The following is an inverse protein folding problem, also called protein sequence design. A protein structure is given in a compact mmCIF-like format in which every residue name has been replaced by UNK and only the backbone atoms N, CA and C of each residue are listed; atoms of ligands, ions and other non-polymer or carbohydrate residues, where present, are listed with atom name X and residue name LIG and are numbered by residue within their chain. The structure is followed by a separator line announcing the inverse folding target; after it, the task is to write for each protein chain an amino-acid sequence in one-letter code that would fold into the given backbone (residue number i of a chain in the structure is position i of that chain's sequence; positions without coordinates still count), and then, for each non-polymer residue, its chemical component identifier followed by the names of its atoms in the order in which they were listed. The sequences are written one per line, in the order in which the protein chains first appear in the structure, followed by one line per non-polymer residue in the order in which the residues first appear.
data_IF_498883781478
#
_entry.id   IF_498883781478
#
_cell.length_a   1.000
_cell.length_b   1.000
_cell.length_c   1.000
_cell.angle_alpha   90.00
_cell.angle_beta   90.00
_cell.angle_gamma   90.00
#
_symmetry.space_group_name_H-M   'P 1'
#
loop_
_entity.id
_entity.type
_entity.pdbx_description
1 polymer ?
#
# COMPACT_ATOMS: atom_id res chain seq x y z
N UNK A 1 -19.37 -1.62 -2.53
CA UNK A 1 -18.41 -2.85 -2.22
C UNK A 1 -18.39 -3.22 -0.85
N UNK A 2 -18.74 -4.68 -0.37
CA UNK A 2 -18.68 -4.96 0.73
C UNK A 2 -17.04 -5.01 1.62
N UNK A 3 -17.31 -4.51 2.27
CA UNK A 3 -15.17 -4.94 3.04
C UNK A 3 -15.46 -6.17 3.34
N UNK A 4 -14.68 -6.80 3.00
CA UNK A 4 -14.59 -8.43 3.90
C UNK A 4 -14.25 -7.73 5.38
N UNK A 5 -15.08 -7.74 5.50
CA UNK A 5 -15.24 -8.62 7.25
C UNK A 5 -13.81 -9.53 7.78
N UNK A 6 -12.36 -9.57 8.20
CA UNK A 6 -11.61 -10.06 8.42
C UNK A 6 -12.16 -10.34 9.80
N UNK A 7 -13.28 -10.93 10.23
CA UNK A 7 -13.46 -11.16 11.60
C UNK A 7 -12.45 -11.76 12.18
N UNK A 8 -11.85 -11.00 12.70
CA UNK A 8 -10.95 -12.07 13.42
C UNK A 8 -11.33 -12.83 15.05
N UNK A 9 -11.73 -13.30 14.73
CA UNK A 9 -12.67 -13.84 16.22
C UNK A 9 -11.70 -13.92 17.18
N UNK A 10 -12.02 -13.37 18.28
CA UNK A 10 -11.23 -12.82 19.86
C UNK A 10 -12.11 -13.39 20.74
N UNK A 11 -11.93 -15.23 20.73
CA UNK A 11 -12.15 -16.00 21.68
C UNK A 11 -11.99 -14.70 23.11
N UNK A 12 -13.01 -14.58 23.88
CA UNK A 12 -12.79 -14.37 25.24
C UNK A 12 -12.94 -15.93 26.23
N UNK A 13 -11.50 -15.79 27.04
CA UNK A 13 -11.04 -17.12 27.54
C UNK A 13 -11.00 -16.52 28.72
N UNK A 14 -12.33 -17.23 30.08
CA UNK A 14 -12.07 -16.90 31.34
C UNK A 14 -11.31 -18.27 31.89
N UNK A 15 -10.35 -17.91 33.16
CA UNK A 15 -9.68 -18.86 34.05
C UNK A 15 -9.72 -18.95 35.52
N UNK A 16 -10.21 -19.46 36.36
CA UNK A 16 -10.08 -19.40 37.35
C UNK A 16 -9.41 -19.96 38.48
N UNK A 17 -8.34 -19.58 38.91
CA UNK A 17 -7.47 -20.28 40.25
C UNK A 17 -7.56 -20.06 41.54
N UNK A 18 -7.53 -21.23 42.43
CA UNK A 18 -7.78 -21.13 43.18
C UNK A 18 -6.81 -20.84 44.61
N UNK A 19 -5.60 -20.30 43.82
CA UNK A 19 -4.78 -19.48 44.98
C UNK A 19 -4.46 -18.28 44.11
N UNK A 20 -4.86 -17.05 44.67
CA UNK A 20 -4.37 -15.78 44.18
C UNK A 20 -3.01 -15.37 44.22
N UNK A 21 -1.68 -16.40 44.67
CA UNK A 21 -0.61 -15.96 44.01
C UNK A 21 -0.01 -16.80 42.61
N UNK A 22 -0.92 -17.80 42.21
CA UNK A 22 -0.62 -18.36 41.01
C UNK A 22 -1.62 -17.28 40.07
N UNK A 23 -2.87 -17.18 40.23
CA UNK A 23 -3.48 -16.35 39.32
C UNK A 23 -2.94 -14.75 39.05
N UNK A 24 -2.34 -14.21 40.31
CA UNK A 24 -1.18 -13.28 39.66
C UNK A 24 -0.04 -13.33 38.58
N UNK A 25 0.59 -14.54 38.97
CA UNK A 25 1.64 -15.38 38.14
C UNK A 25 1.43 -15.63 36.83
N UNK A 26 0.16 -15.52 36.53
CA UNK A 26 -0.28 -15.98 35.36
C UNK A 26 -0.57 -14.51 34.50
N UNK A 27 -1.01 -14.08 35.14
CA UNK A 27 -2.03 -12.15 34.67
C UNK A 27 -0.54 -11.59 34.13
N UNK A 28 0.45 -11.80 35.32
CA UNK A 28 1.95 -10.97 34.87
C UNK A 28 2.20 -11.38 33.62
N UNK A 29 2.72 -12.78 33.79
CA UNK A 29 3.08 -13.49 32.20
C UNK A 29 2.34 -13.42 31.10
N UNK A 30 1.57 -13.43 30.79
CA UNK A 30 0.37 -12.74 30.04
C UNK A 30 0.41 -11.98 29.67
N UNK A 31 0.20 -10.97 30.16
CA UNK A 31 0.82 -9.42 30.17
C UNK A 31 2.08 -9.11 29.55
N UNK A 32 3.21 -9.71 29.41
CA UNK A 32 4.45 -9.58 29.12
C UNK A 32 4.33 -10.26 27.62
N UNK A 33 3.70 -11.70 27.71
CA UNK A 33 4.03 -12.67 26.56
C UNK A 33 3.02 -11.69 25.50
N UNK A 34 1.99 -10.76 25.60
CA UNK A 34 0.83 -10.96 24.73
C UNK A 34 1.78 -8.91 23.92
N UNK A 35 2.21 -8.96 24.57
CA UNK A 35 2.61 -7.52 24.33
C UNK A 35 3.73 -8.08 22.88
N UNK A 36 3.12 -7.05 21.47
CA UNK A 36 4.27 -7.09 20.37
C UNK A 36 5.17 -7.32 20.47
N UNK A 37 6.18 -8.18 19.60
CA UNK A 37 7.38 -7.80 19.70
C UNK A 37 7.96 -6.57 18.96
N UNK A 38 8.35 -5.62 19.57
CA UNK A 38 8.51 -4.17 18.67
C UNK A 38 9.71 -4.36 17.51
N UNK A 39 10.56 -5.41 17.35
CA UNK A 39 11.48 -5.65 16.30
C UNK A 39 10.72 -6.06 15.16
N UNK A 40 10.49 -7.25 15.29
CA UNK A 40 9.63 -8.39 14.70
C UNK A 40 8.86 -7.19 13.82
N UNK A 41 7.96 -6.23 14.47
CA UNK A 41 7.21 -5.55 14.08
C UNK A 41 7.72 -4.19 13.60
N UNK A 42 8.52 -3.74 13.12
CA UNK A 42 9.36 -2.70 12.06
C UNK A 42 10.10 -3.51 11.27
N UNK A 43 10.16 -5.02 11.21
CA UNK A 43 11.19 -5.40 10.25
C UNK A 43 9.93 -6.27 9.47
N UNK A 44 8.93 -5.84 9.50
CA UNK A 44 7.59 -6.82 9.23
C UNK A 44 7.20 -5.21 7.82
N UNK A 45 7.28 -4.34 8.15
CA UNK A 45 6.90 -2.94 7.45
C UNK A 45 8.03 -2.41 6.34
N UNK A 46 9.03 -2.81 6.50
CA UNK A 46 10.30 -2.33 5.54
C UNK A 46 10.03 -2.75 4.13
N UNK A 47 8.75 -2.59 3.80
CA UNK A 47 8.30 -2.31 1.83
C UNK A 47 9.24 -1.16 1.38
N UNK A 48 9.81 -1.28 0.75
CA UNK A 48 10.54 -0.40 -0.34
C UNK A 48 10.26 0.16 -1.57
N UNK A 49 9.36 0.86 -1.95
CA UNK A 49 8.75 0.89 -3.57
C UNK A 49 9.94 1.26 -4.62
N UNK A 50 10.48 1.25 -3.82
CA UNK A 50 12.30 1.87 -5.20
C UNK A 50 12.49 0.50 -5.13
N UNK A 51 12.93 0.11 -4.32
CA UNK A 51 13.50 -1.58 -4.40
C UNK A 51 12.71 -2.23 -5.23
N UNK A 52 11.33 -2.08 -4.88
CA UNK A 52 10.37 -2.95 -6.21
C UNK A 52 10.68 -2.62 -7.65
N UNK A 53 10.72 -1.19 -8.05
CA UNK A 53 10.73 -0.43 -9.01
C UNK A 53 12.34 -0.96 -9.81
N UNK A 54 13.28 -0.62 -8.61
CA UNK A 54 14.78 -1.46 -9.34
C UNK A 54 14.50 -2.56 -9.48
N UNK A 55 14.15 -3.85 -8.82
CA UNK A 55 13.87 -5.29 -9.28
C UNK A 55 13.03 -5.71 -10.57
N UNK A 56 12.24 -4.48 -10.98
CA UNK A 56 11.80 -4.54 -12.62
C UNK A 56 12.65 -4.08 -13.15
N UNK A 57 13.76 -3.09 -13.19
CA UNK A 57 14.60 -2.85 -14.11
C UNK A 57 14.56 -1.29 -13.95
N UNK A 58 13.57 -0.21 -13.13
CA UNK A 58 13.29 0.60 -13.08
C UNK A 58 14.05 1.63 -12.98
N UNK A 59 14.37 2.31 -13.05
CA UNK A 59 14.31 3.51 -14.30
C UNK A 59 14.81 2.78 -15.46
N UNK A 60 14.55 2.84 -16.83
CA UNK A 60 14.62 2.56 -17.89
C UNK A 60 14.82 3.30 -19.12
N UNK A 61 14.91 3.03 -20.46
CA UNK A 61 14.15 3.62 -21.68
C UNK A 61 12.73 4.16 -21.62
N UNK A 62 12.09 3.22 -21.14
CA UNK A 62 10.45 3.76 -21.07
C UNK A 62 9.92 4.77 -19.69
N UNK A 63 10.80 4.01 -18.43
CA UNK A 63 9.96 4.42 -17.38
C UNK A 63 10.87 5.12 -16.55
N UNK A 64 10.21 5.48 -15.50
CA UNK A 64 11.09 6.14 -14.50
C UNK A 64 9.76 6.51 -13.08
N UNK A 65 10.43 6.69 -12.23
CA UNK A 65 9.73 7.21 -10.77
C UNK A 65 9.69 8.27 -10.89
N UNK A 66 8.51 8.80 -10.28
CA UNK A 66 8.34 9.90 -10.35
C UNK A 66 8.02 10.72 -8.91
N UNK A 67 7.84 11.98 -8.15
CA UNK A 67 8.01 12.29 -6.89
C UNK A 67 6.36 13.31 -7.19
N UNK A 68 5.30 13.23 -7.57
CA UNK A 68 4.29 14.23 -8.03
C UNK A 68 3.03 13.66 -7.13
N UNK A 69 3.55 12.64 -6.66
CA UNK A 69 2.41 12.30 -5.65
C UNK A 69 3.15 12.25 -4.03
N UNK A 70 4.28 13.10 -3.67
CA UNK A 70 5.12 12.52 -2.59
C UNK A 70 4.11 13.18 -1.82
N UNK A 71 3.24 14.44 -1.68
CA UNK A 71 2.61 14.85 -0.54
C UNK A 71 0.76 14.29 -0.68
N UNK A 72 1.48 13.37 -1.85
CA UNK A 72 -0.35 12.74 -1.57
C UNK A 72 -1.34 13.96 -2.32
N UNK A 73 -1.06 15.20 -2.88
CA UNK A 73 -1.91 16.48 -3.70
C UNK A 73 -2.95 16.03 -4.76
N UNK A 74 -1.79 14.78 -5.77
CA UNK A 74 -2.19 14.41 -6.72
C UNK A 74 -3.29 13.46 -6.73
N UNK A 75 -2.77 12.46 -5.86
CA UNK A 75 -4.68 11.20 -5.24
C UNK A 75 -3.67 10.53 -3.94
N UNK A 76 -4.77 11.11 -3.15
CA UNK A 76 -4.83 10.61 -1.19
C UNK A 76 -4.58 8.95 -1.39
N UNK A 77 -5.17 8.20 -2.23
CA UNK A 77 -5.00 6.65 -2.44
C UNK A 77 -4.13 6.08 -2.77
N UNK A 78 -3.15 6.77 -3.40
CA UNK A 78 -1.76 5.99 -4.61
C UNK A 78 -0.69 6.08 -3.74
N UNK A 79 0.74 5.44 -4.01
CA UNK A 79 2.01 5.89 -3.08
C UNK A 79 2.01 6.91 -3.59
N UNK A 80 3.79 7.55 -2.48
CA UNK A 80 4.12 8.80 -2.91
C UNK A 80 4.62 8.73 -4.20
N UNK A 81 5.87 7.54 -4.14
CA UNK A 81 6.16 7.28 -5.60
C UNK A 81 5.43 6.54 -6.61
N UNK A 82 5.74 7.05 -8.13
CA UNK A 82 4.83 6.22 -9.25
C UNK A 82 5.29 6.07 -10.25
N UNK A 83 5.32 5.14 -11.10
CA UNK A 83 6.32 4.96 -12.25
C UNK A 83 5.02 5.30 -13.38
N UNK A 84 5.88 6.05 -13.83
CA UNK A 84 5.41 6.78 -15.37
C UNK A 84 5.99 6.69 -16.28
N UNK A 85 5.45 7.01 -17.60
CA UNK A 85 6.58 6.99 -18.89
C UNK A 85 7.10 7.73 -19.35
N UNK A 86 8.50 7.78 -19.63
CA UNK A 86 9.56 8.88 -19.65
C UNK A 86 8.82 10.00 -20.10
N UNK A 87 7.75 9.52 -21.25
CA UNK A 87 7.39 10.53 -22.05
C UNK A 87 6.28 11.23 -21.78
N UNK A 88 5.50 11.46 -20.63
CA UNK A 88 4.45 11.78 -20.04
C UNK A 88 5.00 12.87 -19.31
N UNK A 89 4.92 14.34 -19.78
CA UNK A 89 5.22 15.62 -19.20
C UNK A 89 4.35 15.83 -17.83
N UNK A 90 4.80 17.12 -17.02
CA UNK A 90 4.03 17.23 -16.21
C UNK A 90 2.46 17.76 -16.25
N UNK A 91 2.44 18.01 -17.38
CA UNK A 91 1.03 18.50 -17.75
C UNK A 91 0.07 17.40 -18.27
N UNK A 92 0.77 16.92 -18.84
CA UNK A 92 0.07 15.28 -19.02
C UNK A 92 -0.18 14.45 -18.04
N UNK A 93 0.65 14.69 -16.98
CA UNK A 93 0.11 14.14 -15.41
C UNK A 93 -1.01 14.57 -14.89
N UNK A 94 -0.97 15.71 -14.75
CA UNK A 94 -1.72 16.66 -13.86
C UNK A 94 -3.28 16.78 -14.83
N UNK A 95 -3.18 16.65 -15.92
CA UNK A 95 -4.34 16.11 -17.19
C UNK A 95 -4.91 14.84 -16.64
N UNK A 96 -4.39 14.18 -16.16
CA UNK A 96 -4.58 12.73 -16.74
C UNK A 96 -5.54 12.84 -15.14
N UNK A 97 -4.73 13.62 -14.02
CA UNK A 97 -5.53 13.28 -12.91
C UNK A 97 -7.05 14.13 -12.54
N UNK A 98 -6.75 14.79 -13.63
CA UNK A 98 -8.06 15.62 -13.78
C UNK A 98 -9.62 15.03 -14.21
N UNK A 99 -8.99 14.51 -15.20
CA UNK A 99 -10.01 13.53 -15.64
C UNK A 99 -9.84 11.75 -15.57
N UNK A 100 -9.14 11.55 -14.52
CA UNK A 100 -9.87 10.31 -13.66
C UNK A 100 -10.30 10.28 -12.24
N UNK A 101 -11.30 9.62 -12.10
CA UNK A 101 -11.67 9.73 -10.88
C UNK A 101 -10.65 9.23 -9.33
N UNK A 102 -11.25 10.37 -8.51
CA UNK A 102 -10.36 10.67 -7.22
C UNK A 102 -8.66 10.95 -7.89
N UNK A 103 -8.59 11.60 -8.71
CA UNK A 103 -7.03 11.22 -9.52
C UNK A 103 -6.25 10.29 -9.46
N UNK A 104 -6.67 9.32 -9.68
CA UNK A 104 -5.99 7.61 -9.98
C UNK A 104 -5.59 7.65 -11.50
N UNK A 105 -4.29 8.01 -11.40
CA UNK A 105 -3.70 8.61 -13.02
C UNK A 105 -3.38 6.67 -13.20
N UNK A 106 -3.31 6.41 -14.85
CA UNK A 106 -2.24 5.34 -15.22
C UNK A 106 -0.84 5.65 -14.25
N UNK A 107 -0.83 4.45 -13.47
CA UNK A 107 0.81 4.27 -12.99
C UNK A 107 1.11 2.43 -13.40
N UNK A 108 2.16 2.43 -13.45
CA UNK A 108 3.17 1.32 -13.41
C UNK A 108 2.50 0.66 -12.16
N UNK A 109 2.27 -1.04 -12.39
CA UNK A 109 2.26 -1.75 -11.13
C UNK A 109 3.33 -2.89 -11.95
N UNK A 110 3.30 -3.39 -12.89
CA UNK A 110 4.36 -4.26 -13.38
C UNK A 110 4.82 -3.80 -14.63
N UNK A 111 6.58 -4.42 -14.68
CA UNK A 111 7.19 -4.54 -15.98
C UNK A 111 8.00 -5.58 -16.03
N UNK A 112 7.35 -5.85 -17.32
CA UNK A 112 8.32 -7.21 -18.04
C UNK A 112 9.40 -7.07 -18.96
N UNK A 113 10.87 -7.08 -18.53
CA UNK A 113 12.26 -6.68 -18.81
C UNK A 113 12.27 -7.25 -20.29
N UNK A 114 11.85 -8.61 -20.54
CA UNK A 114 12.25 -9.63 -21.47
C UNK A 114 11.48 -9.05 -22.78
N UNK A 115 9.92 -8.51 -22.80
CA UNK A 115 9.57 -8.39 -23.87
C UNK A 115 8.53 -6.80 -23.71
N UNK A 116 9.40 -5.94 -22.92
CA UNK A 116 8.87 -4.24 -22.93
C UNK A 116 7.78 -4.31 -22.25
N UNK A 117 7.04 -5.38 -21.91
CA UNK A 117 5.13 -4.93 -21.56
C UNK A 117 5.00 -4.42 -20.12
N UNK A 118 3.72 -3.65 -19.87
CA UNK A 118 4.09 -3.23 -18.76
C UNK A 118 2.15 -3.57 -18.53
N UNK A 119 2.03 -3.96 -17.21
CA UNK A 119 0.40 -3.50 -16.22
C UNK A 119 0.40 -2.36 -15.86
N UNK A 120 -0.47 -1.93 -16.13
CA UNK A 120 -1.02 -0.14 -15.92
C UNK A 120 -2.52 -0.22 -14.88
N UNK A 121 -2.31 0.18 -13.78
CA UNK A 121 -3.92 0.33 -13.09
C UNK A 121 -4.36 2.44 -13.12
N UNK A 122 -5.42 1.97 -12.84
CA UNK A 122 -5.97 3.19 -13.08
C UNK A 122 -7.80 3.35 -12.69
N UNK A 123 -8.13 4.53 -12.27
CA UNK A 123 -9.87 4.75 -11.96
C UNK A 123 -10.22 4.52 -13.67
N UNK A 124 -11.64 4.82 -13.44
CA UNK A 124 -12.61 4.93 -14.59
C UNK A 124 -12.41 6.64 -14.78
N UNK A 125 -12.20 6.69 -16.37
CA UNK A 125 -12.33 8.00 -16.82
C UNK A 125 -14.02 8.72 -16.09
N UNK A 126 -13.53 10.07 -16.57
CA UNK A 126 -14.53 10.78 -16.24
C UNK A 126 -15.40 11.25 -17.49
N UNK A 127 -15.42 10.36 -18.39
CA UNK A 127 -15.68 10.89 -19.90
C UNK A 127 -17.55 10.89 -19.72
N UNK A 128 -18.01 11.65 -18.74
CA UNK A 128 -19.45 11.54 -18.59
C UNK A 128 -20.29 11.26 -20.37
N UNK A 129 -21.47 11.44 -20.18
CA UNK A 129 -22.61 11.77 -21.05
C UNK A 129 -22.00 13.06 -21.89
N UNK A 130 -21.25 12.86 -22.99
CA UNK A 130 -21.40 14.57 -23.84
C UNK A 130 -22.79 14.82 -24.16
N UNK A 131 -23.68 15.52 -23.70
CA UNK A 131 -24.94 15.68 -24.67
C UNK A 131 -24.54 17.13 -25.28
#
# INVERSE_FOLDING_TARGET
MPASHFLQEFPCGSLCHSQWGDCQNVYQSLLKLSQPDEDERRHGWGFDSAMNFKRMGLPNEFWEMTEFNKNYELCSTYHSELGIPKTASKGTVLGSAKFRSRGCIPTLSYFHKRRNAAICRCSQPLSGLTV
#
